data_IF_208662932724
#
_entry.id   IF_208662932724
#
_cell.length_a   1.000
_cell.length_b   1.000
_cell.length_c   1.000
_cell.angle_alpha   90.00
_cell.angle_beta   90.00
_cell.angle_gamma   90.00
#
_symmetry.space_group_name_H-M   'P 1'
#
loop_
_entity.id
_entity.type
_entity.pdbx_description
1 polymer ?
#
# COMPACT_ATOMS: atom_id res chain seq x y z
N UNK A 1 21.91 7.13 -14.58
CA UNK A 1 21.36 6.11 -14.02
C UNK A 1 20.13 5.99 -13.45
N UNK A 2 19.81 4.52 -13.83
CA UNK A 2 18.61 4.18 -13.92
C UNK A 2 18.10 4.50 -12.14
N UNK A 3 16.41 4.84 -11.88
CA UNK A 3 15.84 5.00 -10.91
C UNK A 3 15.84 3.81 -9.77
N UNK A 4 16.42 4.03 -8.76
CA UNK A 4 16.26 2.54 -7.70
C UNK A 4 14.99 2.37 -7.45
N UNK A 5 14.40 0.78 -8.08
CA UNK A 5 13.05 0.59 -7.77
C UNK A 5 13.29 -0.07 -6.07
N UNK A 6 12.15 -0.30 -5.50
CA UNK A 6 11.85 -1.08 -4.31
C UNK A 6 10.74 -2.07 -4.47
N UNK A 7 11.08 -3.02 -3.76
CA UNK A 7 10.09 -3.69 -3.41
C UNK A 7 9.54 -4.62 -2.17
N UNK A 8 8.11 -4.63 -1.92
CA UNK A 8 7.63 -5.15 -1.57
C UNK A 8 6.65 -6.38 -0.92
N UNK A 9 6.47 -6.43 -0.38
CA UNK A 9 4.84 -7.24 0.28
C UNK A 9 3.89 -7.28 1.09
N UNK A 10 2.74 -7.48 1.22
CA UNK A 10 1.66 -7.35 2.38
C UNK A 10 1.83 -8.67 3.15
N UNK A 11 2.30 -8.41 4.63
CA UNK A 11 2.16 -9.25 5.56
C UNK A 11 1.37 -9.96 5.81
N UNK A 12 1.41 -11.55 6.01
CA UNK A 12 0.29 -12.62 6.48
C UNK A 12 0.08 -12.09 7.59
N UNK A 13 -0.86 -11.09 7.96
CA UNK A 13 -1.44 -10.59 9.74
C UNK A 13 -2.70 -10.68 9.58
N UNK A 14 -3.41 -11.57 8.85
CA UNK A 14 -4.94 -12.34 9.20
C UNK A 14 -5.12 -13.11 7.99
N UNK A 15 -6.69 -13.64 8.46
CA UNK A 15 -7.13 -14.67 8.08
C UNK A 15 -6.46 -16.02 8.75
N UNK A 16 -6.93 -16.82 8.47
CA UNK A 16 -6.09 -18.53 9.07
C UNK A 16 -4.62 -18.14 9.28
N UNK A 17 -3.99 -17.92 8.33
CA UNK A 17 -2.69 -18.11 8.70
C UNK A 17 -2.04 -17.10 9.17
N UNK A 18 -2.87 -16.00 9.95
CA UNK A 18 -2.46 -15.20 10.54
C UNK A 18 -1.54 -15.86 12.09
N UNK A 19 -0.01 -15.93 11.93
CA UNK A 19 0.18 -16.04 13.31
C UNK A 19 2.09 -15.10 13.91
N UNK A 20 2.37 -15.22 14.88
CA UNK A 20 3.73 -14.59 14.96
C UNK A 20 4.70 -15.51 14.32
N UNK A 21 5.32 -16.86 14.75
CA UNK A 21 5.84 -17.17 13.61
C UNK A 21 5.68 -16.79 12.04
N UNK A 22 4.22 -17.09 11.76
CA UNK A 22 4.14 -16.99 10.19
C UNK A 22 4.71 -15.67 9.94
N UNK A 23 4.15 -14.10 10.75
CA UNK A 23 4.45 -13.16 10.23
C UNK A 23 6.28 -12.61 10.47
N UNK A 24 7.01 -13.25 11.57
CA UNK A 24 8.38 -13.80 11.62
C UNK A 24 8.97 -14.53 10.53
N UNK A 25 8.78 -15.19 9.75
CA UNK A 25 9.18 -16.37 9.31
C UNK A 25 9.56 -16.11 7.44
N UNK A 26 8.28 -15.38 7.68
CA UNK A 26 8.10 -14.66 6.27
C UNK A 26 9.07 -13.13 5.84
N UNK A 27 8.74 -12.49 7.23
CA UNK A 27 9.85 -10.96 7.01
C UNK A 27 11.01 -11.67 7.27
N UNK A 28 11.73 -12.43 7.78
CA UNK A 28 12.89 -12.88 7.73
C UNK A 28 13.63 -13.57 6.65
N UNK A 29 12.56 -14.21 5.95
CA UNK A 29 13.10 -14.39 4.66
C UNK A 29 12.82 -13.40 3.38
N UNK A 30 12.06 -12.50 3.64
CA UNK A 30 12.16 -11.61 2.97
C UNK A 30 13.36 -10.50 2.69
N UNK A 31 14.12 -10.40 4.07
CA UNK A 31 15.46 -9.75 3.97
C UNK A 31 16.11 -10.63 3.43
N UNK A 32 16.46 -11.51 3.68
CA UNK A 32 17.92 -12.72 2.43
C UNK A 32 17.38 -12.29 1.57
N UNK A 33 15.88 -12.50 0.72
CA UNK A 33 16.00 -12.49 -0.54
C UNK A 33 15.71 -10.98 -1.26
N UNK A 34 16.17 -9.74 -0.39
CA UNK A 34 16.18 -8.55 -0.74
C UNK A 34 15.24 -7.88 -0.69
N UNK A 35 14.03 -8.56 -0.30
CA UNK A 35 13.01 -7.61 -0.24
C UNK A 35 13.51 -6.17 0.75
N UNK A 36 12.57 -4.54 0.09
CA UNK A 36 13.22 -3.62 0.83
C UNK A 36 12.09 -3.17 1.54
N UNK A 37 10.92 -3.95 1.63
CA UNK A 37 9.68 -3.20 2.34
C UNK A 37 8.83 -4.27 2.95
N UNK A 38 8.35 -4.14 4.03
CA UNK A 38 6.65 -4.81 4.39
C UNK A 38 5.57 -4.18 4.85
N UNK A 39 4.77 -4.65 4.32
CA UNK A 39 3.12 -3.81 4.76
C UNK A 39 2.35 -4.09 5.41
N UNK A 40 1.19 -3.26 6.40
CA UNK A 40 0.48 -3.94 6.74
C UNK A 40 -0.92 -3.49 6.23
N UNK A 41 -2.16 -4.07 6.84
CA UNK A 41 -3.64 -3.44 6.62
C UNK A 41 -4.11 -3.22 7.72
N UNK A 42 -4.74 -1.95 7.39
CA UNK A 42 -6.04 -1.86 8.60
C UNK A 42 -7.59 -1.78 8.41
N UNK A 43 -7.83 -3.46 8.92
CA UNK A 43 -8.93 -2.92 10.00
C UNK A 43 -9.41 -3.26 10.76
N UNK A 44 -10.37 -2.05 11.79
CA UNK A 44 -10.78 -2.44 12.78
C UNK A 44 -11.57 -3.10 13.10
N UNK A 45 -12.94 -3.67 12.21
CA UNK A 45 -14.05 -4.43 12.28
C UNK A 45 -13.72 -5.25 11.00
N UNK A 46 -12.83 -6.28 11.30
CA UNK A 46 -12.63 -6.83 9.97
C UNK A 46 -13.61 -7.85 9.28
N UNK A 47 -14.01 -7.69 7.92
CA UNK A 47 -15.02 -8.67 7.02
C UNK A 47 -13.83 -9.06 6.17
N UNK A 48 -14.03 -10.20 5.47
CA UNK A 48 -13.48 -10.74 4.20
C UNK A 48 -14.47 -10.25 3.23
N UNK A 49 -13.70 -9.50 2.41
CA UNK A 49 -14.02 -8.78 1.18
C UNK A 49 -13.51 -8.69 0.13
N UNK A 50 -12.90 -9.56 -0.10
CA UNK A 50 -11.94 -9.80 -1.56
C UNK A 50 -11.65 -11.32 -2.05
N UNK A 51 -10.06 -11.93 -1.55
CA UNK A 51 -10.37 -13.47 -1.61
C UNK A 51 -9.67 -14.18 -0.65
N UNK A 52 -10.00 -13.30 0.74
CA UNK A 52 -9.94 -13.81 2.05
C UNK A 52 -10.85 -15.17 2.60
N UNK A 53 -10.12 -16.19 3.71
CA UNK A 53 -11.09 -17.19 4.05
C UNK A 53 -12.31 -16.15 5.09
N UNK A 54 -13.08 -17.27 5.39
CA UNK A 54 -14.57 -16.92 6.37
C UNK A 54 -13.71 -16.15 7.60
N UNK A 55 -12.13 -16.96 7.89
CA UNK A 55 -11.79 -16.35 9.45
C UNK A 55 -11.43 -14.72 9.22
N UNK A 56 -11.79 -14.55 10.33
CA UNK A 56 -12.16 -12.87 10.95
C UNK A 56 -11.42 -12.68 11.85
N UNK A 57 -9.96 -13.13 11.91
CA UNK A 57 -8.90 -12.87 13.00
C UNK A 57 -8.20 -12.09 12.04
N UNK A 58 -7.74 -10.94 12.30
CA UNK A 58 -7.30 -9.47 12.27
C UNK A 58 -5.82 -9.16 13.04
N UNK A 59 -4.64 -9.12 13.04
CA UNK A 59 -3.66 -8.42 13.86
C UNK A 59 -3.69 -6.85 13.59
N UNK A 60 -3.57 -5.72 13.99
CA UNK A 60 -4.04 -4.59 14.11
C UNK A 60 -2.35 -4.27 13.46
N UNK A 61 -2.52 -3.57 12.64
CA UNK A 61 -1.30 -2.91 11.91
C UNK A 61 0.16 -1.90 12.94
N UNK A 62 -0.29 -1.08 13.42
CA UNK A 62 1.00 -0.80 14.16
C UNK A 62 1.65 -2.23 15.22
N UNK A 63 0.63 -2.95 15.75
CA UNK A 63 1.28 -4.22 16.79
C UNK A 63 1.52 -4.99 15.86
N UNK A 64 1.35 -5.39 14.81
CA UNK A 64 2.04 -6.40 13.91
C UNK A 64 3.69 -5.60 13.35
N UNK A 65 3.56 -4.12 12.74
CA UNK A 65 4.83 -3.44 12.33
C UNK A 65 5.84 -3.58 13.23
N UNK A 66 5.63 -3.08 14.30
CA UNK A 66 6.04 -3.35 15.42
C UNK A 66 6.94 -4.36 16.14
N UNK A 67 6.05 -5.40 16.29
CA UNK A 67 6.69 -6.47 16.15
C UNK A 67 7.45 -7.13 14.74
N UNK A 68 7.12 -6.56 13.70
CA UNK A 68 8.05 -6.89 12.41
C UNK A 68 9.45 -6.17 12.81
N UNK A 69 9.28 -4.84 13.15
CA UNK A 69 10.53 -3.87 12.97
C UNK A 69 11.43 -4.38 14.21
N UNK A 70 11.39 -5.70 15.13
CA UNK A 70 11.81 -6.24 16.39
C UNK A 70 13.06 -7.36 15.36
N UNK A 71 12.19 -7.84 14.78
CA UNK A 71 12.82 -9.19 14.07
C UNK A 71 13.36 -8.96 12.73
N UNK A 72 13.28 -7.68 11.73
CA UNK A 72 13.79 -7.73 10.80
C UNK A 72 13.82 -5.97 10.43
N UNK A 73 15.41 -6.04 10.13
CA UNK A 73 15.84 -4.66 10.23
C UNK A 73 16.14 -3.61 9.01
N UNK A 74 16.25 -4.42 8.14
CA UNK A 74 16.67 -3.72 6.74
C UNK A 74 15.60 -3.40 5.65
N UNK A 75 14.10 -4.27 6.17
CA UNK A 75 12.84 -3.95 5.88
C UNK A 75 12.01 -2.16 6.47
N UNK A 76 11.96 -1.61 5.21
CA UNK A 76 10.90 -0.43 5.33
C UNK A 76 9.51 -0.75 5.98
N UNK A 77 8.81 0.04 6.84
CA UNK A 77 7.76 -0.63 7.06
C UNK A 77 6.14 0.27 7.15
N UNK A 78 5.52 -0.05 6.20
CA UNK A 78 4.56 0.64 5.94
C UNK A 78 2.83 0.20 5.97
N UNK A 79 2.22 1.37 5.54
CA UNK A 79 0.62 0.78 5.79
C UNK A 79 -0.13 0.21 4.40
N UNK A 80 -0.90 -0.30 4.18
CA UNK A 80 -1.84 -0.83 2.47
C UNK A 80 -2.90 -0.47 3.02
N UNK A 81 -4.03 0.96 3.09
CA UNK A 81 -3.50 1.79 4.32
C UNK A 81 -4.19 1.84 4.93
N UNK A 82 -3.67 2.51 6.44
CA UNK A 82 -4.42 3.34 7.42
C UNK A 82 -5.81 3.62 7.42
N UNK A 83 -7.19 3.39 7.77
CA UNK A 83 -8.09 4.69 7.86
C UNK A 83 -7.94 6.13 8.57
N UNK A 84 -8.73 6.85 8.63
CA UNK A 84 -8.41 7.96 9.09
C UNK A 84 -9.01 8.22 10.14
N UNK A 85 -9.46 7.45 11.04
CA UNK A 85 -10.76 6.86 11.77
C UNK A 85 -10.14 7.42 13.14
N UNK A 86 -8.84 7.16 12.62
CA UNK A 86 -8.02 7.32 14.89
C UNK A 86 -7.82 8.91 15.09
N UNK A 87 -7.67 8.92 15.94
CA UNK A 87 -7.38 10.45 16.51
C UNK A 87 -5.86 10.81 15.82
N UNK A 88 -5.73 12.33 15.36
CA UNK A 88 -4.43 12.65 14.41
C UNK A 88 -3.44 12.49 15.56
N UNK A 89 -3.07 12.81 16.69
CA UNK A 89 -2.43 12.87 17.80
C UNK A 89 -1.94 11.43 17.88
N UNK A 90 -2.69 10.71 18.23
CA UNK A 90 -2.46 9.07 18.58
C UNK A 90 -1.77 8.74 17.33
N UNK A 91 -2.45 8.88 16.08
CA UNK A 91 -1.51 8.48 15.05
C UNK A 91 -0.42 9.15 14.96
N UNK A 92 0.21 10.29 15.36
CA UNK A 92 1.51 10.96 15.69
C UNK A 92 2.26 10.11 16.07
N UNK A 93 1.68 10.03 17.45
CA UNK A 93 2.41 9.05 18.46
C UNK A 93 3.02 7.63 17.57
N UNK A 94 2.28 6.81 17.40
CA UNK A 94 2.29 5.69 16.99
C UNK A 94 3.07 5.38 15.41
N UNK A 95 3.28 6.44 14.42
CA UNK A 95 4.23 6.41 13.77
C UNK A 95 5.57 7.22 13.84
N UNK A 96 5.51 8.11 14.96
CA UNK A 96 6.72 8.49 15.74
C UNK A 96 7.69 7.30 16.24
N UNK A 97 6.65 6.54 16.91
CA UNK A 97 7.00 5.23 17.75
C UNK A 97 7.86 3.92 17.12
N UNK A 98 6.93 3.90 15.89
CA UNK A 98 7.61 2.96 14.91
C UNK A 98 8.25 3.24 14.60
N UNK A 99 8.47 4.91 13.83
CA UNK A 99 10.14 4.91 13.39
C UNK A 99 11.17 5.09 14.16
N UNK A 100 10.62 5.59 15.46
CA UNK A 100 12.15 5.25 16.50
C UNK A 100 12.41 3.59 16.63
N UNK A 101 11.66 2.61 16.69
CA UNK A 101 11.46 1.25 16.43
C UNK A 101 12.46 0.79 15.57
N UNK A 102 12.02 1.25 13.88
CA UNK A 102 12.58 0.75 12.85
C UNK A 102 13.73 1.69 12.18
N UNK A 103 14.76 0.97 11.96
CA UNK A 103 16.22 0.75 11.87
C UNK A 103 15.94 1.61 9.90
N UNK A 104 15.27 0.51 9.18
CA UNK A 104 15.11 0.87 7.98
C UNK A 104 14.42 2.82 7.69
N UNK A 105 13.28 2.54 8.29
CA UNK A 105 12.29 3.63 8.56
C UNK A 105 11.04 2.96 8.01
N UNK A 106 9.75 4.21 8.22
CA UNK A 106 8.47 3.87 7.81
C UNK A 106 7.94 5.14 7.06
N UNK A 107 6.86 4.50 6.37
CA UNK A 107 6.19 4.86 5.35
C UNK A 107 4.69 4.94 5.56
N UNK A 108 4.02 6.10 5.92
CA UNK A 108 2.39 6.25 6.26
C UNK A 108 1.41 6.01 5.11
N UNK A 109 0.93 5.14 4.48
CA UNK A 109 0.10 5.10 3.65
C UNK A 109 -1.34 5.19 4.31
N UNK A 110 -2.08 6.31 4.20
CA UNK A 110 -3.59 6.46 4.21
C UNK A 110 -4.62 6.59 3.08
N UNK A 111 -5.17 5.97 3.89
CA UNK A 111 -6.82 6.36 2.74
C UNK A 111 -7.82 7.31 2.85
N UNK A 112 -9.17 6.87 2.50
CA UNK A 112 -10.35 7.76 3.07
C UNK A 112 -11.03 6.37 4.01
N UNK A 113 -10.49 5.38 3.59
CA UNK A 113 -11.60 4.43 4.53
C UNK A 113 -12.84 4.07 3.44
N UNK A 114 -13.45 2.78 3.59
CA UNK A 114 -14.17 2.19 2.75
C UNK A 114 -15.32 1.37 3.23
N UNK A 115 -15.46 1.37 5.24
CA UNK A 115 -16.67 0.62 5.22
C UNK A 115 -16.55 1.41 6.38
N UNK A 116 -18.21 1.83 6.31
CA UNK A 116 -18.88 2.77 7.30
C UNK A 116 -18.38 2.65 8.93
N UNK A 117 -19.15 1.33 9.41
CA UNK A 117 -18.70 0.58 10.29
C UNK A 117 -17.32 0.32 11.06
N UNK A 118 -16.81 1.17 10.22
CA UNK A 118 -15.32 0.79 11.07
C UNK A 118 -14.56 1.97 11.48
N UNK A 119 -15.71 3.38 11.23
CA UNK A 119 -15.64 4.88 11.39
C UNK A 119 -16.39 5.16 13.28
N UNK A 120 -16.41 4.28 13.60
CA UNK A 120 -17.08 4.47 15.22
C UNK A 120 -18.15 4.94 15.45
N UNK A 121 -19.31 5.16 14.13
CA UNK A 121 -20.25 6.03 14.98
C UNK A 121 -19.88 7.77 14.55
N UNK A 122 -18.07 8.03 14.38
CA UNK A 122 -17.90 9.22 13.13
C UNK A 122 -19.22 9.57 11.74
N UNK A 123 -19.24 10.56 11.56
CA UNK A 123 -20.14 10.85 10.18
C UNK A 123 -19.30 10.22 8.67
N UNK A 124 -19.88 9.66 8.07
CA UNK A 124 -19.09 8.97 6.80
C UNK A 124 -19.01 10.39 5.62
N UNK A 125 -19.28 11.18 5.64
CA UNK A 125 -18.97 11.85 4.13
C UNK A 125 -17.53 12.88 4.71
N UNK A 126 -17.59 13.10 5.69
CA UNK A 126 -16.20 14.20 6.09
C UNK A 126 -15.41 13.63 6.10
N UNK A 127 -15.12 12.35 4.92
CA UNK A 127 -13.51 11.44 4.83
C UNK A 127 -12.90 12.37 4.25
N UNK A 128 -12.34 13.09 3.15
CA UNK A 128 -11.51 13.86 2.88
C UNK A 128 -11.28 14.66 3.87
N UNK A 129 -11.84 15.62 4.29
CA UNK A 129 -11.29 16.67 5.47
C UNK A 129 -10.57 15.57 5.98
N UNK A 130 -11.54 14.58 6.60
CA UNK A 130 -10.55 13.98 8.07
C UNK A 130 -9.35 13.71 7.48
N UNK A 131 -9.07 13.07 6.09
CA UNK A 131 -7.45 12.51 5.76
C UNK A 131 -6.38 13.87 5.66
N UNK A 132 -7.17 15.14 5.02
CA UNK A 132 -6.56 16.27 5.09
C UNK A 132 -6.04 16.86 6.41
N UNK A 133 -6.87 17.00 7.49
CA UNK A 133 -7.04 17.35 8.85
C UNK A 133 -5.51 16.39 9.54
N UNK A 134 -6.12 15.01 9.06
CA UNK A 134 -4.66 13.76 10.18
C UNK A 134 -3.48 14.34 9.51
N UNK A 135 -3.43 14.34 8.09
CA UNK A 135 -2.13 14.83 7.66
C UNK A 135 -1.39 15.90 7.95
N UNK A 136 -2.24 17.02 8.41
CA UNK A 136 -1.43 18.65 8.46
C UNK A 136 -1.10 18.17 10.09
N UNK A 137 -2.20 18.18 10.93
CA UNK A 137 -1.91 17.84 12.34
C UNK A 137 -0.24 17.04 12.36
N UNK A 138 -0.09 15.41 11.72
CA UNK A 138 0.68 14.50 12.28
C UNK A 138 1.75 15.41 11.71
N UNK A 139 1.99 15.86 10.49
CA UNK A 139 3.17 16.42 10.33
C UNK A 139 3.75 17.86 11.31
N UNK A 140 2.93 19.17 11.78
CA UNK A 140 3.05 19.84 12.94
C UNK A 140 3.20 19.44 13.45
N UNK A 141 2.93 18.46 14.33
CA UNK A 141 3.24 17.36 15.46
C UNK A 141 5.02 16.83 15.21
N UNK A 142 5.25 16.01 14.08
CA UNK A 142 6.50 15.35 13.85
C UNK A 142 7.06 16.59 13.66
N UNK A 143 7.24 17.89 12.84
CA UNK A 143 8.32 19.15 12.85
C UNK A 143 8.23 19.58 14.04
N UNK A 144 7.41 19.39 14.39
CA UNK A 144 7.21 20.34 16.05
C UNK A 144 6.91 21.99 15.14
N UNK A 145 6.42 22.65 14.48
CA UNK A 145 6.13 23.61 13.96
C UNK A 145 5.48 24.57 14.69
N UNK A 146 4.46 23.58 14.82
CA UNK A 146 2.96 23.98 16.09
C UNK A 146 2.79 22.77 17.10
N UNK A 147 2.20 22.95 18.02
CA UNK A 147 2.03 22.58 19.08
C UNK A 147 0.46 22.13 19.08
N UNK A 148 -0.23 23.44 18.93
CA UNK A 148 -1.67 24.09 18.36
C UNK A 148 -2.29 23.09 17.14
N UNK A 149 -3.39 23.11 16.61
CA UNK A 149 -4.26 23.11 15.66
C UNK A 149 -5.33 23.46 15.71
N UNK A 150 -5.99 24.05 14.47
CA UNK A 150 -7.38 24.62 14.62
C UNK A 150 -7.87 24.48 13.03
N UNK A 151 -8.50 23.46 12.93
CA UNK A 151 -9.22 22.97 11.79
C UNK A 151 -11.08 23.14 11.35
N UNK A 152 -11.35 22.56 10.50
CA UNK A 152 -12.86 21.91 10.67
C UNK A 152 -13.25 21.16 11.03
N UNK A 153 -12.63 20.35 11.72
CA UNK A 153 -12.66 18.73 12.25
C UNK A 153 -12.25 19.12 13.61
N UNK A 154 -10.74 18.90 13.56
CA UNK A 154 -10.13 19.29 14.92
C UNK A 154 -9.77 20.81 16.03
N UNK A 155 -9.76 20.90 17.32
CA UNK A 155 -9.39 21.84 17.35
C UNK A 155 -8.41 21.10 18.66
N UNK A 156 -7.26 21.41 18.67
CA UNK A 156 -6.18 20.87 19.70
C UNK A 156 -5.60 22.18 20.15
N UNK A 157 -5.79 22.23 21.19
CA UNK A 157 -4.67 23.18 22.09
C UNK A 157 -3.30 22.69 22.52
N UNK A 158 -3.02 21.58 22.36
CA UNK A 158 -1.72 21.28 22.70
C UNK A 158 -1.94 19.26 22.38
N UNK A 159 -0.32 19.57 21.53
CA UNK A 159 -0.19 18.35 20.94
C UNK A 159 1.48 18.40 21.27
N UNK A 160 2.53 18.11 21.53
CA UNK A 160 3.56 17.68 21.38
C UNK A 160 4.02 16.53 21.47
N UNK A 161 4.83 15.52 20.97
CA UNK A 161 5.23 14.38 21.09
C UNK A 161 6.84 14.01 21.68
N UNK A 162 6.89 12.84 21.92
CA UNK A 162 8.73 12.34 21.56
C UNK A 162 8.61 11.06 22.04
N UNK A 163 9.38 10.28 21.60
CA UNK A 163 10.47 10.73 20.38
C UNK A 163 9.90 11.32 19.15
N UNK A 164 10.37 12.52 18.69
CA UNK A 164 10.26 13.06 17.12
C UNK A 164 10.53 12.23 16.32
N UNK A 165 10.34 11.81 15.12
CA UNK A 165 10.91 11.09 13.64
C UNK A 165 12.65 11.12 13.89
N UNK A 166 12.89 10.08 13.67
CA UNK A 166 14.09 9.93 13.47
C UNK A 166 14.32 10.90 11.73
N UNK A 167 13.44 10.52 11.10
CA UNK A 167 13.34 10.94 10.01
C UNK A 167 12.42 11.89 9.19
N UNK A 168 12.38 12.20 8.10
CA UNK A 168 10.70 13.10 7.82
C UNK A 168 9.62 11.93 7.02
N UNK A 169 8.87 11.32 7.78
CA UNK A 169 7.75 10.00 7.17
C UNK A 169 7.27 10.57 6.36
N UNK A 170 7.74 9.92 4.95
CA UNK A 170 6.32 10.10 3.82
C UNK A 170 4.98 9.84 4.03
N UNK A 171 4.28 10.29 3.74
CA UNK A 171 2.84 10.36 3.87
C UNK A 171 2.21 9.57 2.28
N UNK A 172 1.89 8.42 2.42
CA UNK A 172 1.07 8.20 1.16
C UNK A 172 -0.15 8.46 0.60
N UNK A 173 -1.15 9.43 0.03
CA UNK A 173 -2.20 8.99 -0.75
C UNK A 173 -2.60 7.30 -1.30
N UNK A 174 -3.72 7.00 -0.16
CA UNK A 174 -4.28 5.60 -0.65
C UNK A 174 -5.48 6.15 -1.16
N UNK A 175 -5.26 4.99 -2.37
CA UNK A 175 -7.09 4.92 -2.95
C UNK A 175 -7.02 4.61 -4.43
N UNK A 176 -8.24 4.42 -5.41
CA UNK A 176 -8.21 4.07 -6.57
C UNK A 176 -9.23 4.92 -7.23
N UNK A 177 -9.50 6.05 -6.48
CA UNK A 177 -10.49 7.24 -7.07
C UNK A 177 -9.70 8.09 -7.18
N UNK A 178 -10.26 9.08 -8.17
CA UNK A 178 -9.56 10.35 -8.94
C UNK A 178 -9.38 11.24 -7.71
N UNK A 179 -9.53 11.25 -6.34
CA UNK A 179 -9.45 12.51 -5.71
C UNK A 179 -8.43 11.81 -5.00
N UNK A 180 -7.82 10.48 -5.36
CA UNK A 180 -6.45 10.19 -4.93
C UNK A 180 -5.25 10.64 -4.87
N UNK A 181 -5.24 10.32 -6.47
CA UNK A 181 -3.89 10.73 -6.98
C UNK A 181 -3.94 12.33 -6.82
N UNK A 182 -4.83 13.23 -6.46
CA UNK A 182 -4.71 14.77 -6.05
C UNK A 182 -4.37 15.10 -5.05
N UNK A 183 -5.24 14.55 -3.89
CA UNK A 183 -4.29 14.57 -2.45
C UNK A 183 -2.84 14.38 -2.88
N UNK A 184 -2.07 13.24 -3.38
CA UNK A 184 -0.89 13.06 -3.14
C UNK A 184 0.05 14.79 -4.02
N UNK A 185 -0.42 14.96 -4.98
CA UNK A 185 0.15 16.34 -5.22
C UNK A 185 -0.32 17.00 -4.21
N UNK A 186 -1.13 17.35 -3.54
CA UNK A 186 -1.77 18.36 -3.00
C UNK A 186 -1.05 18.43 -1.61
N UNK A 187 -0.93 17.66 -0.92
CA UNK A 187 -0.67 17.71 0.78
C UNK A 187 0.41 16.39 0.79
N UNK A 188 0.42 15.33 0.30
CA UNK A 188 1.08 13.77 0.22
C UNK A 188 2.16 14.00 -0.12
N UNK A 189 3.36 12.61 0.04
CA UNK A 189 4.36 12.53 -0.69
C UNK A 189 4.65 11.03 -1.59
N UNK A 190 3.59 10.84 -2.30
CA UNK A 190 3.63 9.70 -2.42
C UNK A 190 2.04 9.13 -2.96
N UNK A 191 1.91 8.17 -3.33
CA UNK A 191 0.71 7.90 -4.16
C UNK A 191 0.47 6.08 -4.20
N UNK A 192 -0.26 5.48 -3.57
CA UNK A 192 -0.53 4.21 -3.33
C UNK A 192 -2.23 3.40 -4.05
N UNK A 193 -2.42 3.42 -4.93
CA UNK A 193 -3.56 3.72 -5.59
C UNK A 193 -4.64 2.15 -5.17
N UNK A 194 -4.12 1.21 -4.89
CA UNK A 194 -4.29 0.16 -4.62
C UNK A 194 -3.92 -0.92 -5.42
N UNK A 195 -5.02 -1.82 -5.66
CA UNK A 195 -5.11 -2.73 -6.77
C UNK A 195 -6.15 -1.98 -7.87
N UNK A 196 -5.19 -1.05 -8.76
CA UNK A 196 -5.70 -0.52 -10.42
C UNK A 196 -5.14 -1.40 -11.90
N UNK A 197 -5.83 -1.40 -12.76
CA UNK A 197 -5.26 -1.79 -14.41
C UNK A 197 -4.39 -0.58 -14.60
N UNK A 198 -3.39 -0.98 -15.34
CA UNK A 198 -2.46 -0.36 -15.90
C UNK A 198 -2.77 0.92 -16.57
N UNK A 199 -4.14 0.58 -17.90
CA UNK A 199 -4.56 2.20 -18.56
C UNK A 199 -5.26 2.94 -17.18
N UNK A 200 -5.67 2.70 -16.04
CA UNK A 200 -6.00 3.51 -15.08
C UNK A 200 -5.01 3.95 -14.15
N UNK A 201 -3.39 3.56 -14.02
CA UNK A 201 -2.32 3.83 -13.51
C UNK A 201 -2.03 5.21 -14.28
N UNK A 202 -1.63 4.69 -15.63
CA UNK A 202 -1.43 5.92 -16.64
C UNK A 202 -1.98 7.15 -16.13
N UNK A 203 -3.43 6.88 -16.88
CA UNK A 203 -4.28 7.82 -17.18
C UNK A 203 -4.06 8.91 -15.24
N UNK A 204 -4.10 8.23 -14.12
CA UNK A 204 -3.53 9.22 -12.65
C UNK A 204 -2.43 9.19 -13.24
N UNK A 205 -1.21 8.74 -13.20
CA UNK A 205 0.02 9.11 -13.28
C UNK A 205 0.08 10.42 -14.18
N UNK A 206 0.05 10.48 -15.61
CA UNK A 206 -0.47 11.51 -16.81
C UNK A 206 -0.55 13.03 -15.57
N UNK A 207 -2.05 12.63 -14.93
CA UNK A 207 -2.80 13.71 -14.48
C UNK A 207 -1.87 14.14 -13.66
N UNK A 208 -1.60 13.35 -12.26
CA UNK A 208 -0.34 14.02 -11.18
C UNK A 208 0.79 15.00 -11.91
N UNK A 209 1.27 14.37 -12.74
CA UNK A 209 2.29 15.03 -13.30
C UNK A 209 2.14 16.15 -13.55
N UNK A 210 1.10 16.22 -14.88
CA UNK A 210 0.42 17.68 -15.36
C UNK A 210 0.22 18.62 -13.69
N UNK A 211 -0.77 17.96 -12.86
CA UNK A 211 -0.58 18.79 -11.64
C UNK A 211 0.37 19.39 -10.85
N UNK A 212 1.36 18.43 -10.45
CA UNK A 212 2.68 19.00 -10.35
C UNK A 212 3.53 20.15 -10.51
N UNK A 213 3.13 19.68 -11.78
CA UNK A 213 3.94 21.00 -12.84
C UNK A 213 3.20 22.50 -12.74
N UNK A 214 1.86 22.03 -12.49
CA UNK A 214 1.15 23.33 -12.24
C UNK A 214 0.88 24.44 -11.35
N UNK A 215 1.27 22.95 -10.32
CA UNK A 215 1.78 23.62 -8.92
C UNK A 215 3.32 24.08 -8.52
N UNK A 216 3.85 23.54 -9.11
CA UNK A 216 5.59 24.02 -9.13
C UNK A 216 6.19 23.10 -8.20
N UNK A 217 5.42 21.82 -8.31
CA UNK A 217 5.86 20.81 -7.04
C UNK A 217 6.65 19.56 -7.67
N UNK A 218 7.20 19.11 -7.18
CA UNK A 218 7.98 17.83 -7.32
C UNK A 218 6.99 16.84 -7.43
N UNK A 219 6.91 15.77 -8.86
CA UNK A 219 6.36 14.51 -8.69
C UNK A 219 6.20 13.82 -7.49
N UNK A 220 4.92 13.07 -6.78
CA UNK A 220 5.45 12.38 -5.79
C UNK A 220 5.59 10.82 -6.09
N UNK A 221 5.88 10.10 -5.12
CA UNK A 221 6.86 8.94 -4.76
C UNK A 221 5.36 7.89 -5.57
N UNK A 222 5.32 7.35 -6.72
CA UNK A 222 4.89 5.92 -7.27
C UNK A 222 4.96 4.68 -6.43
N UNK A 223 3.62 4.68 -5.91
CA UNK A 223 4.01 3.25 -5.69
C UNK A 223 2.57 2.11 -6.77
N UNK A 224 2.85 0.70 -6.13
CA UNK A 224 1.16 -0.13 -6.72
C UNK A 224 1.07 -1.26 -5.99
N UNK A 225 0.36 -2.23 -5.90
CA UNK A 225 0.07 -3.12 -5.21
C UNK A 225 -0.66 -4.24 -6.29
N UNK A 226 -0.05 -4.64 -6.87
CA UNK A 226 -0.99 -5.93 -7.76
C UNK A 226 -0.67 -7.01 -7.31
N UNK A 227 -2.14 -7.88 -7.26
CA UNK A 227 -1.96 -9.33 -7.08
C UNK A 227 -1.03 -10.11 -7.86
N UNK A 228 -0.22 -11.21 -6.96
CA UNK A 228 1.29 -11.56 -7.97
C UNK A 228 0.83 -13.08 -7.10
N UNK A 229 0.96 -14.05 -8.54
CA UNK A 229 0.59 -15.81 -8.40
C UNK A 229 1.67 -15.96 -9.76
N UNK A 230 2.90 -16.55 -8.41
CA UNK A 230 3.93 -16.91 -9.04
C UNK A 230 3.71 -18.27 -9.58
N UNK A 231 3.70 -18.94 -10.55
CA UNK A 231 3.98 -20.50 -10.49
C UNK A 231 5.09 -21.39 -11.46
N UNK A 232 5.15 -22.55 -11.66
CA UNK A 232 6.14 -22.98 -12.89
C UNK A 232 5.67 -22.75 -14.85
N UNK A 233 4.56 -22.34 -14.39
CA UNK A 233 3.72 -22.32 -15.63
C UNK A 233 2.43 -21.10 -15.68
N UNK A 234 1.84 -20.63 -16.48
CA UNK A 234 0.98 -19.55 -17.25
C UNK A 234 -0.56 -20.55 -16.16
N UNK A 235 -0.62 -21.73 -16.50
CA UNK A 235 -1.93 -22.23 -16.31
C UNK A 235 -2.15 -22.42 -15.14
N UNK A 236 -1.09 -22.78 -14.04
CA UNK A 236 -1.14 -23.11 -12.67
C UNK A 236 -1.13 -21.93 -11.68
N UNK A 237 -0.72 -20.71 -12.13
CA UNK A 237 -0.71 -19.17 -11.78
C UNK A 237 -1.97 -18.79 -11.95
N UNK A 238 -3.05 -18.66 -13.05
CA UNK A 238 -4.08 -18.33 -13.42
C UNK A 238 -5.13 -19.31 -12.34
N UNK A 239 -5.09 -20.88 -12.24
CA UNK A 239 -5.69 -20.90 -11.19
C UNK A 239 -5.51 -20.85 -9.91
N UNK A 240 -4.44 -20.39 -9.36
CA UNK A 240 -4.07 -19.75 -8.28
C UNK A 240 -4.34 -18.26 -7.64
N UNK A 241 -4.46 -17.60 -9.28
CA UNK A 241 -5.05 -15.77 -9.23
C UNK A 241 -6.61 -15.71 -9.29
N UNK A 242 -7.38 -16.98 -9.16
CA UNK A 242 -8.79 -16.91 -8.93
C UNK A 242 -9.65 -15.55 -9.79
N UNK A 243 -8.98 -15.84 -11.50
CA UNK A 243 -9.42 -14.52 -12.30
C UNK A 243 -10.64 -14.40 -12.34
N UNK A 244 -11.54 -15.72 -12.38
CA UNK A 244 -13.04 -15.38 -12.65
C UNK A 244 -13.74 -14.23 -11.45
N UNK A 245 -13.15 -14.13 -10.28
CA UNK A 245 -13.51 -12.96 -9.50
C UNK A 245 -12.58 -12.02 -9.40
N UNK A 246 -11.46 -11.81 -9.76
CA UNK A 246 -10.73 -10.27 -10.53
C UNK A 246 -11.19 -10.33 -11.45
N UNK A 247 -12.06 -10.62 -12.74
CA UNK A 247 -13.07 -10.00 -13.65
C UNK A 247 -14.25 -9.44 -13.52
N UNK A 248 -14.88 -10.34 -12.35
CA UNK A 248 -15.82 -9.74 -11.37
C UNK A 248 -15.55 -8.53 -10.49
N UNK A 249 -15.01 -8.59 -9.83
CA UNK A 249 -14.88 -7.32 -9.16
C UNK A 249 -14.36 -6.32 -10.23
N UNK A 250 -13.64 -6.45 -11.21
CA UNK A 250 -12.99 -5.20 -11.73
C UNK A 250 -14.20 -4.59 -12.79
N UNK A 251 -15.36 -5.51 -13.38
CA UNK A 251 -16.42 -4.84 -13.75
C UNK A 251 -17.14 -4.21 -12.60
N UNK A 252 -17.34 -4.48 -11.22
CA UNK A 252 -17.86 -3.63 -10.60
C UNK A 252 -17.48 -2.50 -9.88
N UNK A 253 -16.06 -2.20 -10.78
CA UNK A 253 -15.38 -1.07 -10.39
C UNK A 253 -15.61 0.21 -11.78
N UNK A 254 -16.64 1.37 -10.70
CA UNK A 254 -16.48 2.88 -11.45
C UNK A 254 -15.71 3.22 -12.34
N UNK A 255 -14.40 3.38 -11.37
CA UNK A 255 -13.46 4.63 -11.72
C UNK A 255 -12.15 3.76 -12.53
N UNK A 256 -12.34 3.08 -12.76
CA UNK A 256 -11.82 2.46 -13.56
C UNK A 256 -11.55 2.11 -15.16
N UNK A 257 -9.84 2.48 -15.65
CA UNK A 257 -10.67 2.64 -17.23
C UNK A 257 -10.84 1.27 -17.68
N UNK A 258 -11.81 1.29 -18.50
CA UNK A 258 -12.13 -0.05 -19.17
C UNK A 258 -11.26 0.01 -20.43
N UNK A 259 -11.01 -1.70 -20.87
CA UNK A 259 -10.94 -1.91 -22.16
C UNK A 259 -11.75 -1.48 -23.05
N UNK A 260 -10.88 -1.38 -24.27
CA UNK A 260 -11.71 -0.69 -25.44
C UNK A 260 -13.38 -1.73 -25.72
N UNK A 261 -13.51 -3.04 -25.59
CA UNK A 261 -14.38 -3.56 -25.68
C UNK A 261 -15.38 -3.52 -24.78
N UNK A 262 -15.05 -2.32 -23.50
CA UNK A 262 -16.24 -1.96 -22.50
C UNK A 262 -16.09 -3.03 -21.44
N UNK A 263 -15.88 -4.24 -21.22
CA UNK A 263 -15.85 -4.93 -20.11
C UNK A 263 -14.53 -5.63 -19.71
N UNK A 264 -14.15 -6.29 -18.72
CA UNK A 264 -12.69 -6.54 -18.68
C UNK A 264 -13.40 -8.32 -18.92
N UNK A 265 -12.90 -9.37 -19.54
CA UNK A 265 -13.45 -10.61 -20.16
C UNK A 265 -12.19 -11.44 -19.90
N UNK A 266 -10.71 -10.92 -20.27
CA UNK A 266 -9.91 -12.20 -20.64
C UNK A 266 -8.73 -11.88 -19.52
N UNK A 267 -7.49 -12.33 -19.10
CA UNK A 267 -6.76 -12.07 -17.93
C UNK A 267 -5.79 -10.94 -18.48
N UNK A 268 -5.58 -11.11 -19.64
CA UNK A 268 -4.60 -9.30 -20.47
C UNK A 268 -5.72 -8.56 -20.16
N UNK A 269 -7.02 -8.23 -20.12
CA UNK A 269 -7.81 -7.25 -19.83
C UNK A 269 -7.61 -6.29 -18.02
N UNK A 270 -6.80 -7.81 -17.00
CA UNK A 270 -6.64 -7.26 -15.88
C UNK A 270 -5.01 -6.83 -16.05
N UNK A 271 -4.36 -6.53 -16.62
CA UNK A 271 -3.21 -5.54 -16.95
C UNK A 271 -2.98 -4.61 -15.54
N UNK A 272 -2.03 -5.15 -14.97
CA UNK A 272 -1.32 -4.39 -14.01
C UNK A 272 -2.67 -4.33 -12.59
N UNK A 273 -3.67 -5.30 -12.52
CA UNK A 273 -3.94 -5.82 -11.39
C UNK A 273 -3.55 -6.89 -10.91
N UNK A 274 -3.17 -8.03 -11.91
CA UNK A 274 -2.79 -9.55 -11.62
C UNK A 274 -1.11 -9.70 -12.16
N UNK A 275 -0.50 -10.20 -11.60
CA UNK A 275 1.07 -10.72 -12.35
C UNK A 275 0.82 -11.80 -11.92
N UNK A 276 0.74 -13.14 -13.23
CA UNK A 276 0.29 -14.51 -13.02
C UNK A 276 1.49 -15.00 -13.98
N UNK A 277 2.64 -16.02 -13.46
CA UNK A 277 3.06 -16.80 -14.26
C UNK A 277 4.43 -17.25 -13.91
N UNK A 278 5.41 -17.46 -14.90
CA UNK A 278 6.74 -17.29 -14.41
C UNK A 278 7.49 -16.23 -13.84
N UNK A 279 8.70 -16.25 -13.45
CA UNK A 279 9.62 -15.20 -13.20
C UNK A 279 9.50 -14.52 -14.23
N UNK A 280 9.49 -15.28 -15.30
CA UNK A 280 9.96 -14.13 -16.76
C UNK A 280 8.66 -13.54 -16.91
N UNK A 281 7.13 -13.96 -16.45
CA UNK A 281 6.24 -13.19 -16.82
C UNK A 281 6.14 -12.15 -15.76
N UNK A 282 6.50 -12.16 -15.04
CA UNK A 282 6.24 -11.39 -13.58
C UNK A 282 7.44 -10.14 -13.93
N UNK A 283 8.43 -10.59 -14.50
CA UNK A 283 9.28 -9.66 -14.91
C UNK A 283 8.63 -8.46 -16.04
N UNK A 284 8.53 -8.98 -17.01
CA UNK A 284 7.39 -8.73 -18.43
C UNK A 284 6.52 -7.90 -18.01
N UNK A 285 5.32 -8.02 -16.52
CA UNK A 285 4.69 -7.21 -16.39
C UNK A 285 4.72 -5.80 -15.58
N UNK A 286 6.35 -6.09 -14.34
CA UNK A 286 6.95 -5.35 -13.45
C UNK A 286 7.74 -4.26 -14.66
N UNK A 287 8.21 -4.70 -15.62
CA UNK A 287 8.55 -3.52 -16.90
C UNK A 287 8.07 -2.66 -17.17
N UNK A 288 6.81 -2.93 -17.65
CA UNK A 288 5.56 -2.05 -18.10
C UNK A 288 5.93 -1.01 -17.29
N UNK A 289 5.68 -1.11 -15.65
CA UNK A 289 5.94 0.45 -15.02
C UNK A 289 7.35 0.69 -14.70
N UNK A 290 8.02 0.03 -15.23
CA UNK A 290 9.89 0.43 -15.15
C UNK A 290 9.98 1.32 -16.09
N UNK A 291 9.46 0.89 -17.56
CA UNK A 291 9.69 1.22 -18.35
C UNK A 291 9.11 2.40 -18.76
N UNK A 292 7.72 3.00 -18.14
CA UNK A 292 6.82 3.91 -18.49
C UNK A 292 7.83 4.79 -18.05
N UNK A 293 7.49 6.20 -19.14
CA UNK A 293 8.71 7.54 -19.06
C UNK A 293 8.63 7.94 -17.64
N UNK A 294 7.19 8.32 -17.15
CA UNK A 294 7.30 8.48 -15.23
C UNK A 294 8.18 7.52 -14.40
N UNK A 295 8.10 6.28 -14.71
CA UNK A 295 8.63 5.59 -14.13
C UNK A 295 7.81 4.86 -12.66
N UNK A 296 8.28 3.95 -12.12
CA UNK A 296 7.57 3.79 -10.50
C UNK A 296 8.54 3.37 -9.86
N UNK A 297 8.25 4.19 -8.57
CA UNK A 297 9.24 3.79 -7.56
C UNK A 297 8.84 2.65 -6.40
N UNK A 298 8.15 2.37 -6.00
CA UNK A 298 7.62 0.54 -5.14
C UNK A 298 6.98 -0.07 -6.04
N UNK A 299 7.03 -1.34 -5.66
CA UNK A 299 5.68 -2.47 -6.22
C UNK A 299 5.67 -2.99 -4.67
N UNK A 300 4.61 -2.88 -3.70
CA UNK A 300 3.96 -4.18 -3.17
C UNK A 300 3.72 -4.85 -3.78
N UNK A 301 3.91 -6.46 -3.20
CA UNK A 301 2.74 -7.47 -4.10
C UNK A 301 2.22 -7.70 -3.18
N UNK A 302 0.74 -8.11 -3.47
CA UNK A 302 0.03 -8.60 -2.42
C UNK A 302 -0.27 -10.39 -3.25
N UNK A 303 0.21 -11.03 -2.13
CA UNK A 303 0.29 -12.10 -1.76
C UNK A 303 -0.72 -12.66 -0.72
N UNK A 304 -1.92 -12.13 -0.97
CA UNK A 304 -3.24 -12.66 -0.22
C UNK A 304 -3.82 -13.88 -0.28
N UNK A 305 -3.85 -14.16 -1.79
CA UNK A 305 -4.04 -15.38 -2.16
C UNK A 305 -2.75 -16.84 -2.41
N UNK A 306 -1.63 -16.35 -2.08
CA UNK A 306 -0.79 -17.11 -1.58
C UNK A 306 -0.05 -17.27 -0.33
N UNK A 307 -1.08 -17.00 0.82
CA UNK A 307 -0.46 -16.97 2.00
C UNK A 307 -0.22 -18.17 2.44
N UNK A 308 -0.63 -18.85 2.03
CA UNK A 308 -0.03 -20.61 2.43
C UNK A 308 0.61 -20.81 1.92
N UNK A 309 1.43 -20.46 0.57
CA UNK A 309 2.74 -21.02 0.29
C UNK A 309 4.03 -19.61 -0.12
N UNK A 310 3.80 -18.54 1.26
CA UNK A 310 4.23 -17.25 1.10
C UNK A 310 5.64 -17.63 0.99
N UNK A 311 6.30 -18.54 1.40
CA UNK A 311 8.10 -18.85 1.21
C UNK A 311 8.18 -19.56 0.01
N UNK A 312 7.23 -20.06 -0.92
CA UNK A 312 7.68 -20.32 -2.42
C UNK A 312 7.34 -18.85 -3.08
N UNK A 313 6.79 -18.28 -2.64
CA UNK A 313 6.66 -16.73 -3.36
C UNK A 313 7.45 -15.62 -3.28
N UNK A 314 7.98 -15.49 -1.99
CA UNK A 314 9.29 -14.68 -1.40
C UNK A 314 10.84 -15.17 -1.98
N UNK A 315 10.81 -16.90 -1.98
CA UNK A 315 12.00 -17.38 -2.73
C UNK A 315 11.59 -16.52 -4.23
N UNK A 316 10.69 -17.05 -4.92
CA UNK A 316 10.72 -17.33 -6.18
C UNK A 316 11.10 -15.54 -6.43
N UNK A 317 9.97 -15.13 -6.06
CA UNK A 317 10.00 -13.30 -6.44
C UNK A 317 11.46 -12.56 -5.96
N UNK A 318 12.12 -12.71 -4.83
CA UNK A 318 13.12 -12.71 -4.13
C UNK A 318 14.67 -12.78 -5.10
N UNK A 319 14.36 -14.20 -5.54
CA UNK A 319 15.55 -15.08 -5.79
C UNK A 319 15.43 -14.66 -7.47
N UNK A 320 14.37 -14.50 -8.29
CA UNK A 320 14.46 -14.72 -9.41
C UNK A 320 13.57 -13.59 -10.61
N UNK A 321 13.38 -12.72 -9.77
CA UNK A 321 12.36 -11.63 -10.21
C UNK A 321 13.23 -9.93 -10.00
N UNK A 322 13.23 -9.93 -7.89
CA UNK A 322 13.97 -8.86 -8.25
C UNK A 322 15.57 -8.72 -8.55
N UNK A 323 16.01 -9.36 -8.75
CA UNK A 323 17.58 -9.17 -9.23
C UNK A 323 17.57 -8.81 -10.80
N UNK A 324 16.68 -8.96 -11.79
CA UNK A 324 16.39 -8.22 -12.93
C UNK A 324 16.55 -6.57 -12.98
N UNK A 325 16.15 -6.32 -11.53
CA UNK A 325 15.87 -4.90 -11.69
C UNK A 325 16.82 -4.22 -10.37
N UNK A 326 17.75 -5.37 -9.85
CA UNK A 326 18.87 -3.97 -8.93
C UNK A 326 20.39 -3.88 -9.27
#
# INVERSE_FOLDING_TARGET
>A
MKKKIKFGFLIPHFGSIASSEKITSTCKLAEEYNFDSAWARDHLVFGPHAHEDSDKTFLEPFTVLGHVASVAKKLELGTAVINPQRHPVHLAQQWASLDYLCDAGVICGIGTGSYPREFLERPFDNREQLVKENVEIMRSIWTGESTEYKGEIFDIEYAEIYPRPKKSIPIWSGGSTPASPNRAVEYCDGWLPGRINLKTWDIAVRSMQKKADDMGRKMPTLGVIPDVSPAKDMKTAVEMADIDNLLKLANKRKYWKRPEKGSFETVEDLEGLVMAGTSEDIVQEISKYVDHEIGIDHIVFDLRQRFSDMEYCIETIGGEVIPEFK
#
